data_IF_531460796906
#
_entry.id   IF_531460796906
#
_cell.length_a   1.000
_cell.length_b   1.000
_cell.length_c   1.000
_cell.angle_alpha   90.00
_cell.angle_beta   90.00
_cell.angle_gamma   90.00
#
_symmetry.space_group_name_H-M   'P 1'
#
loop_
_entity.id
_entity.type
_entity.pdbx_description
1 polymer ?
#
# COMPACT_ATOMS: atom_id res chain seq x y z
N UNK A 1 -0.87 10.06 16.38
CA UNK A 1 -0.48 10.10 14.92
C UNK A 1 -1.52 10.10 13.61
N UNK A 2 -1.86 11.03 13.25
CA UNK A 2 -2.50 10.45 12.17
C UNK A 2 -2.09 9.45 11.15
N UNK A 3 -3.00 8.47 11.26
CA UNK A 3 -2.76 7.66 10.28
C UNK A 3 -2.49 8.51 8.56
N UNK A 4 -1.64 8.73 8.23
CA UNK A 4 -1.71 9.74 6.65
C UNK A 4 -2.06 8.17 5.18
N UNK A 5 -2.17 7.07 5.47
CA UNK A 5 -2.58 5.87 4.53
C UNK A 5 -3.42 4.99 5.97
N UNK A 6 -4.06 4.26 4.86
CA UNK A 6 -5.18 3.03 5.31
C UNK A 6 -4.44 1.97 4.88
N UNK A 7 -3.24 1.92 3.94
CA UNK A 7 -2.61 0.69 3.49
C UNK A 7 -2.84 -0.61 3.55
N UNK A 8 -2.19 -0.52 5.49
CA UNK A 8 -2.46 -1.57 5.89
C UNK A 8 -3.16 -2.38 6.23
N UNK A 9 -4.33 -1.45 6.29
CA UNK A 9 -5.57 -1.69 6.73
C UNK A 9 -6.37 -2.39 5.57
N UNK A 10 -6.44 -1.40 4.51
CA UNK A 10 -7.21 -2.38 3.05
C UNK A 10 -6.01 -3.72 2.77
N UNK A 11 -4.86 -3.68 2.74
CA UNK A 11 -4.19 -5.38 2.68
C UNK A 11 -5.09 -5.81 3.66
N UNK A 12 -5.07 -6.07 4.82
CA UNK A 12 -5.71 -6.89 5.70
C UNK A 12 -7.45 -7.02 5.68
N UNK A 13 -8.34 -5.79 4.96
CA UNK A 13 -9.41 -6.22 4.18
C UNK A 13 -9.61 -7.07 2.78
N UNK A 14 -8.35 -6.80 2.27
CA UNK A 14 -8.48 -7.51 1.28
C UNK A 14 -7.67 -9.24 0.99
N UNK A 15 -7.18 -9.09 2.59
CA UNK A 15 -6.66 -10.17 2.53
C UNK A 15 -5.40 -10.88 1.84
N UNK A 16 -4.79 -9.61 1.95
CA UNK A 16 -3.25 -9.46 0.92
C UNK A 16 -2.01 -9.32 1.62
N UNK A 17 -0.77 -9.69 1.32
CA UNK A 17 0.27 -9.56 1.98
C UNK A 17 0.72 -8.07 1.82
N UNK A 18 1.88 -7.60 2.71
CA UNK A 18 2.71 -7.05 1.63
C UNK A 18 3.80 -7.04 1.04
N UNK A 19 4.12 -8.52 1.55
CA UNK A 19 4.94 -9.19 0.09
C UNK A 19 4.59 -9.34 -0.95
N UNK A 20 2.86 -9.33 -1.32
CA UNK A 20 2.00 -9.56 -2.48
C UNK A 20 2.12 -8.53 -3.23
N UNK A 21 1.95 -7.02 -2.39
CA UNK A 21 1.92 -5.82 -3.13
C UNK A 21 2.86 -5.68 -3.46
N UNK A 22 4.62 -6.02 -2.80
CA UNK A 22 5.50 -5.78 -3.38
C UNK A 22 5.90 -6.33 -4.92
N UNK A 23 5.35 -7.52 -4.91
CA UNK A 23 5.91 -9.02 -6.05
C UNK A 23 4.44 -8.01 -7.24
N UNK A 24 3.67 -7.73 -6.81
CA UNK A 24 2.03 -6.82 -7.69
C UNK A 24 2.92 -5.80 -8.04
N UNK A 25 3.27 -4.80 -7.40
CA UNK A 25 3.83 -3.46 -8.02
C UNK A 25 5.63 -3.52 -8.35
N UNK A 26 6.04 -4.88 -8.53
CA UNK A 26 7.50 -4.53 -9.08
C UNK A 26 8.72 -4.22 -7.76
N UNK A 27 8.45 -4.00 -6.93
CA UNK A 27 8.85 -2.86 -5.25
C UNK A 27 9.34 -4.00 -4.29
N UNK A 28 10.40 -3.53 -3.65
CA UNK A 28 11.09 -4.14 -2.68
C UNK A 28 10.34 -4.19 -0.98
N UNK A 29 9.99 -5.16 -0.58
CA UNK A 29 9.34 -5.93 0.23
C UNK A 29 9.09 -4.48 1.25
N UNK A 30 10.40 -3.93 1.84
CA UNK A 30 10.70 -3.28 2.67
C UNK A 30 10.38 -2.03 1.96
N UNK A 31 10.14 -1.64 1.06
CA UNK A 31 9.42 -0.23 0.60
C UNK A 31 8.23 -0.20 1.27
N UNK A 32 7.28 -1.48 0.97
CA UNK A 32 5.80 -1.72 1.00
C UNK A 32 5.94 -1.92 2.51
N UNK A 33 6.59 -1.81 3.55
CA UNK A 33 6.43 -2.14 4.96
C UNK A 33 6.68 -0.52 5.69
N UNK A 34 7.61 0.10 4.76
CA UNK A 34 7.55 1.43 5.73
C UNK A 34 6.36 2.30 5.45
N UNK A 35 5.46 1.74 3.83
CA UNK A 35 3.96 2.48 3.65
C UNK A 35 3.34 2.26 4.25
N UNK A 36 3.11 1.29 4.73
CA UNK A 36 2.29 0.41 6.34
C UNK A 36 2.84 0.58 7.11
N UNK A 37 3.56 1.54 8.19
CA UNK A 37 4.50 2.41 9.27
C UNK A 37 4.08 3.39 9.03
N UNK A 38 3.52 4.30 8.25
CA UNK A 38 3.80 6.03 7.59
C UNK A 38 5.47 6.16 7.59
N UNK A 39 6.82 5.44 7.60
CA UNK A 39 7.95 5.79 7.61
C UNK A 39 8.10 6.74 6.48
N UNK A 40 7.78 5.86 5.37
CA UNK A 40 8.03 6.70 4.00
C UNK A 40 6.55 6.93 3.34
N UNK A 41 6.20 7.77 2.57
CA UNK A 41 4.86 7.43 1.92
C UNK A 41 4.81 7.49 0.03
N UNK A 42 4.26 6.23 0.01
CA UNK A 42 4.39 6.54 -1.58
C UNK A 42 4.03 7.57 -2.82
N UNK A 43 4.61 7.98 -3.58
CA UNK A 43 4.27 8.69 -4.45
C UNK A 43 2.70 8.75 -5.23
N UNK A 44 2.40 9.63 -5.77
CA UNK A 44 0.54 9.34 -6.37
C UNK A 44 0.89 8.88 -7.17
N UNK A 45 1.64 8.66 -8.25
CA UNK A 45 1.74 7.83 -9.33
C UNK A 45 1.52 5.66 -8.22
N UNK A 46 2.17 6.07 -6.99
CA UNK A 46 2.39 4.43 -6.41
C UNK A 46 1.35 4.24 -5.54
N UNK A 47 0.27 5.38 -5.44
CA UNK A 47 -1.06 5.07 -4.43
C UNK A 47 -1.99 4.69 -6.03
N UNK A 48 -2.48 5.38 -6.72
CA UNK A 48 -2.95 4.79 -7.96
C UNK A 48 -2.61 3.30 -8.52
N UNK A 49 -0.78 2.91 -8.60
CA UNK A 49 -1.10 1.80 -8.78
C UNK A 49 -1.44 0.63 -8.12
N UNK A 50 -1.31 1.11 -6.60
CA UNK A 50 -1.45 0.16 -5.54
C UNK A 50 -3.71 0.23 -5.43
N UNK A 51 -4.10 0.96 -5.57
CA UNK A 51 -5.91 1.28 -5.58
C UNK A 51 -5.81 0.36 -6.72
N UNK A 52 -5.38 0.75 -8.06
CA UNK A 52 -5.41 -0.48 -9.34
C UNK A 52 -5.20 -2.15 -9.02
N UNK A 53 -4.21 -2.10 -7.98
CA UNK A 53 -3.88 -3.67 -7.80
C UNK A 53 -4.47 -4.31 -6.91
N UNK A 54 -5.49 -3.59 -5.60
CA UNK A 54 -6.29 -3.86 -4.46
C UNK A 54 -7.64 -3.55 -4.97
N UNK A 55 -7.94 -2.87 -6.47
CA UNK A 55 -9.36 -3.10 -6.82
C UNK A 55 -10.27 -1.88 -5.59
N UNK A 56 -9.01 -1.11 -4.76
CA UNK A 56 -10.02 -0.08 -4.18
C UNK A 56 -9.97 1.29 -4.92
N UNK A 57 -10.88 2.24 -4.32
CA UNK A 57 -11.07 3.84 -4.51
C UNK A 57 -9.66 4.23 -3.80
N UNK A 58 -8.70 5.02 -4.57
CA UNK A 58 -8.06 6.16 -4.15
C UNK A 58 -7.74 6.61 -2.78
N UNK A 59 -9.39 7.04 -2.54
CA UNK A 59 -9.85 8.16 -1.90
C UNK A 59 -10.01 7.23 -0.25
N UNK A 60 -10.18 5.45 0.07
CA UNK A 60 -10.32 5.19 1.27
C UNK A 60 -8.95 4.79 1.35
#
# INVERSE_FOLDING_TARGET
MKEINRLKVVLVEQKCTGKWLAEALGKNEATVSRWCTNETQPSLETLFAIAKVLNVDIRE
#
